data_IF_491426448982
#
_entry.id   IF_491426448982
#
_cell.length_a   1.000
_cell.length_b   1.000
_cell.length_c   1.000
_cell.angle_alpha   90.00
_cell.angle_beta   90.00
_cell.angle_gamma   90.00
#
_symmetry.space_group_name_H-M   'P 1'
#
loop_
_entity.id
_entity.type
_entity.pdbx_description
1 polymer ?
#
# COMPACT_ATOMS: atom_id res chain seq x y z
N UNK A 1 51.63 -65.58 1.48
CA UNK A 1 51.81 -64.50 2.38
C UNK A 1 52.30 -64.47 3.11
N UNK A 2 52.89 -63.57 3.63
CA UNK A 2 54.05 -63.18 4.61
C UNK A 2 53.65 -62.68 5.80
N UNK A 3 53.96 -62.92 7.20
CA UNK A 3 53.17 -62.41 8.11
C UNK A 3 54.22 -61.20 8.94
N UNK A 4 53.71 -60.48 9.20
CA UNK A 4 54.39 -59.20 8.90
C UNK A 4 54.78 -58.98 11.18
N UNK A 5 54.26 -59.82 11.70
CA UNK A 5 54.45 -60.18 12.94
C UNK A 5 55.80 -61.29 13.32
N UNK A 6 56.40 -61.30 12.37
CA UNK A 6 57.05 -62.15 12.26
C UNK A 6 58.72 -61.77 11.32
N UNK A 7 60.36 -61.62 11.63
CA UNK A 7 61.23 -61.53 11.07
C UNK A 7 61.23 -62.49 10.10
N UNK A 8 60.61 -62.18 9.02
CA UNK A 8 60.53 -62.53 7.90
C UNK A 8 62.30 -62.03 6.23
N UNK A 9 62.02 -62.88 5.81
CA UNK A 9 63.45 -62.96 4.14
C UNK A 9 62.93 -63.37 3.20
N UNK A 10 62.49 -62.59 2.38
CA UNK A 10 61.55 -62.47 1.29
C UNK A 10 62.27 -62.16 0.00
N UNK A 11 62.78 -63.61 -1.19
CA UNK A 11 63.41 -63.43 -2.70
C UNK A 11 62.20 -62.15 -3.74
N UNK A 12 63.00 -60.87 -3.82
CA UNK A 12 62.04 -60.20 -4.56
C UNK A 12 62.34 -60.21 -5.98
N UNK A 13 63.16 -60.92 -6.66
CA UNK A 13 63.85 -61.34 -7.97
C UNK A 13 65.22 -61.21 -8.44
N UNK A 14 65.89 -61.13 -9.37
CA UNK A 14 66.84 -60.90 -9.87
C UNK A 14 67.10 -60.37 -10.53
N UNK A 15 67.97 -59.77 -10.79
CA UNK A 15 68.70 -58.24 -11.21
C UNK A 15 67.62 -58.11 -12.97
N UNK A 16 67.41 -56.96 -12.58
CA UNK A 16 66.39 -56.53 -13.87
C UNK A 16 65.16 -57.06 -14.03
N UNK A 17 64.40 -57.97 -13.28
CA UNK A 17 63.17 -58.60 -13.00
C UNK A 17 62.21 -57.23 -13.27
N UNK A 18 61.11 -57.72 -13.86
CA UNK A 18 60.43 -56.58 -13.78
C UNK A 18 58.52 -56.79 -13.48
N UNK A 19 57.86 -56.89 -12.56
CA UNK A 19 56.98 -56.68 -12.37
C UNK A 19 56.09 -58.48 -12.50
N UNK A 20 57.52 -59.49 -11.95
CA UNK A 20 56.92 -60.97 -12.27
C UNK A 20 56.78 -61.51 -11.25
N UNK A 21 56.73 -60.99 -10.14
CA UNK A 21 56.44 -61.53 -8.95
C UNK A 21 55.20 -60.93 -7.59
N UNK A 22 54.16 -61.34 -7.48
CA UNK A 22 53.92 -60.72 -6.73
C UNK A 22 54.18 -61.23 -4.89
N UNK A 23 54.39 -60.00 -4.11
CA UNK A 23 55.05 -60.21 -2.58
C UNK A 23 53.52 -60.00 -1.86
N UNK A 24 53.23 -60.96 -1.19
CA UNK A 24 51.86 -60.76 -0.66
C UNK A 24 51.74 -60.63 1.14
N UNK A 25 51.50 -59.66 1.57
CA UNK A 25 51.63 -59.39 2.73
C UNK A 25 50.25 -59.18 3.44
N UNK A 26 50.25 -60.00 4.77
CA UNK A 26 49.33 -60.14 5.58
C UNK A 26 49.50 -59.09 6.64
N UNK A 27 48.77 -57.69 6.42
CA UNK A 27 48.73 -56.55 6.76
C UNK A 27 47.59 -56.69 8.19
N UNK A 28 46.75 -57.58 8.41
CA UNK A 28 45.83 -57.45 9.24
C UNK A 28 46.26 -56.83 10.93
N UNK A 29 47.17 -57.28 11.15
CA UNK A 29 48.29 -56.86 12.28
C UNK A 29 48.46 -55.34 12.07
N UNK A 30 48.27 -54.77 11.27
CA UNK A 30 48.50 -53.01 11.05
C UNK A 30 47.06 -52.47 11.36
N UNK A 31 46.05 -53.08 10.64
CA UNK A 31 45.02 -52.50 10.51
C UNK A 31 44.27 -52.58 11.33
N UNK A 32 43.95 -53.63 12.05
CA UNK A 32 42.77 -53.56 13.31
C UNK A 32 41.64 -53.18 12.79
N UNK A 33 40.57 -52.70 13.14
CA UNK A 33 39.72 -52.38 12.82
C UNK A 33 39.20 -51.41 12.49
N UNK A 34 40.31 -50.68 13.20
CA UNK A 34 40.10 -48.86 13.02
C UNK A 34 40.81 -48.29 12.25
N UNK A 35 41.50 -49.07 10.84
CA UNK A 35 42.14 -48.47 9.97
C UNK A 35 41.83 -49.02 8.68
N UNK A 36 41.34 -47.94 7.62
CA UNK A 36 41.49 -48.44 6.01
C UNK A 36 42.22 -48.41 5.53
N UNK A 37 42.43 -49.27 4.66
CA UNK A 37 43.74 -50.48 3.80
C UNK A 37 44.04 -48.92 2.97
N UNK A 38 43.48 -48.10 2.88
CA UNK A 38 44.15 -47.03 1.84
C UNK A 38 45.42 -45.84 2.75
N UNK A 39 45.45 -46.15 4.05
CA UNK A 39 46.20 -45.74 4.75
C UNK A 39 47.70 -46.41 4.71
N UNK A 40 47.83 -47.57 4.13
CA UNK A 40 49.38 -48.19 3.75
C UNK A 40 49.90 -47.55 2.91
N UNK A 41 50.74 -47.80 3.44
CA UNK A 41 52.72 -47.41 2.46
C UNK A 41 53.88 -48.24 2.73
N UNK A 42 54.45 -48.80 1.42
CA UNK A 42 55.51 -49.65 2.11
C UNK A 42 56.57 -48.59 1.30
N UNK A 43 58.04 -49.06 2.56
CA UNK A 43 58.84 -48.11 2.32
C UNK A 43 59.76 -49.37 1.84
N UNK A 44 60.53 -49.02 0.45
CA UNK A 44 61.64 -50.36 0.50
C UNK A 44 63.10 -49.37 0.57
N UNK A 45 63.94 -50.14 0.97
CA UNK A 45 65.58 -49.91 1.16
C UNK A 45 66.18 -50.73 0.48
N UNK A 46 66.73 -50.16 -0.77
CA UNK A 46 67.83 -50.56 -1.83
C UNK A 46 68.79 -51.53 -1.01
N UNK A 47 69.52 -52.49 -1.98
CA UNK A 47 70.87 -52.95 -1.16
C UNK A 47 71.70 -52.11 -0.94
N UNK A 48 71.79 -50.84 -2.18
CA UNK A 48 72.87 -49.60 -2.11
C UNK A 48 72.50 -48.62 -0.91
N UNK A 49 71.20 -48.72 -0.39
CA UNK A 49 71.07 -47.82 0.80
C UNK A 49 69.80 -46.79 0.89
N UNK A 50 69.37 -46.83 -0.61
CA UNK A 50 68.16 -45.55 -1.38
C UNK A 50 66.94 -46.26 -0.85
N UNK A 51 66.36 -45.49 -0.06
CA UNK A 51 65.19 -45.68 0.48
C UNK A 51 63.96 -44.76 -0.20
N UNK A 52 63.10 -45.48 -0.39
CA UNK A 52 61.55 -44.76 -1.19
C UNK A 52 60.33 -45.53 -1.22
N UNK A 53 59.24 -44.87 -1.49
CA UNK A 53 57.68 -45.87 -1.26
C UNK A 53 57.74 -46.55 -2.74
N UNK A 54 57.18 -47.55 -2.34
CA UNK A 54 57.00 -48.75 -3.53
C UNK A 54 55.69 -48.63 -3.81
N UNK A 55 54.83 -49.15 -4.58
CA UNK A 55 53.93 -49.21 -5.61
C UNK A 55 53.44 -50.35 -4.82
N UNK A 56 51.60 -50.44 -3.79
CA UNK A 56 51.46 -51.39 -3.67
C UNK A 56 50.03 -51.26 -3.95
N UNK A 57 49.21 -52.67 -3.91
CA UNK A 57 47.75 -52.62 -4.36
C UNK A 57 47.28 -53.29 -2.90
N UNK A 58 46.25 -52.89 -2.90
CA UNK A 58 45.22 -53.37 -1.54
C UNK A 58 43.68 -54.34 -2.45
N UNK A 59 44.05 -55.29 -1.63
CA UNK A 59 42.62 -56.14 -1.77
C UNK A 59 42.62 -57.23 -1.24
N UNK A 60 40.72 -57.78 -0.82
CA UNK A 60 40.88 -58.81 -0.30
C UNK A 60 41.78 -59.03 1.47
N UNK A 61 41.55 -58.13 1.70
CA UNK A 61 42.90 -57.87 3.09
C UNK A 61 43.80 -58.09 2.53
N UNK A 62 44.20 -58.45 1.76
CA UNK A 62 46.18 -58.24 1.57
C UNK A 62 46.81 -57.41 0.72
N UNK A 63 47.86 -57.26 1.24
CA UNK A 63 48.59 -56.05 0.53
C UNK A 63 49.65 -56.50 -0.30
N UNK A 64 49.60 -56.57 -1.45
CA UNK A 64 50.50 -57.17 -2.66
C UNK A 64 51.42 -56.32 -3.21
N UNK A 65 52.46 -56.27 -3.80
CA UNK A 65 54.08 -55.68 -3.79
C UNK A 65 54.03 -56.39 -4.89
N UNK A 66 54.28 -55.84 -6.60
CA UNK A 66 55.47 -56.26 -7.53
C UNK A 66 56.83 -55.60 -7.97
N UNK A 67 57.59 -56.02 -7.56
CA UNK A 67 58.70 -55.36 -7.50
C UNK A 67 59.35 -55.07 -9.13
N UNK A 68 59.39 -53.63 -9.24
CA UNK A 68 59.83 -53.36 -10.54
C UNK A 68 61.34 -53.35 -10.76
N UNK A 69 61.84 -53.14 -12.26
CA UNK A 69 63.11 -53.22 -12.50
C UNK A 69 64.13 -52.29 -12.01
N UNK A 70 63.85 -51.23 -10.50
CA UNK A 70 64.29 -49.92 -10.28
C UNK A 70 64.69 -50.77 -8.99
N UNK A 71 63.45 -51.63 -8.35
CA UNK A 71 63.72 -52.56 -7.25
C UNK A 71 64.60 -53.63 -7.12
N UNK A 72 64.48 -54.40 -8.58
CA UNK A 72 65.79 -55.40 -8.63
C UNK A 72 67.00 -54.86 -9.25
N UNK A 73 67.23 -53.56 -9.22
CA UNK A 73 68.30 -53.32 -10.01
C UNK A 73 69.93 -53.69 -9.26
N UNK A 74 69.99 -53.68 -7.97
CA UNK A 74 70.97 -53.65 -7.03
C UNK A 74 70.93 -55.19 -6.49
N UNK A 75 71.84 -56.35 -7.10
CA UNK A 75 71.49 -57.24 -6.22
C UNK A 75 72.51 -57.20 -4.81
N UNK A 76 71.90 -57.95 -4.24
CA UNK A 76 72.48 -57.84 -2.49
C UNK A 76 71.00 -58.33 -1.72
N UNK A 77 71.31 -57.76 -0.44
CA UNK A 77 70.38 -57.50 0.65
C UNK A 77 69.67 -56.21 0.91
N UNK A 78 68.04 -56.12 0.68
CA UNK A 78 67.57 -54.80 1.09
C UNK A 78 66.57 -54.94 2.31
N UNK A 79 65.90 -54.33 2.58
CA UNK A 79 64.90 -54.35 3.50
C UNK A 79 63.58 -53.42 3.20
N UNK A 80 62.27 -53.58 3.66
CA UNK A 80 61.06 -53.72 3.66
C UNK A 80 60.18 -53.00 4.73
N UNK A 81 59.57 -52.33 5.09
CA UNK A 81 59.01 -51.78 5.98
C UNK A 81 57.29 -51.36 5.15
N UNK A 82 56.43 -51.77 5.89
CA UNK A 82 55.34 -51.46 5.54
C UNK A 82 54.48 -50.29 6.97
N UNK A 83 54.15 -49.07 6.61
CA UNK A 83 53.65 -48.30 7.26
C UNK A 83 51.78 -47.79 7.24
N UNK A 84 51.14 -47.63 8.26
CA UNK A 84 49.93 -47.34 8.39
C UNK A 84 50.16 -45.57 9.12
N UNK A 85 49.49 -44.90 7.90
CA UNK A 85 49.55 -43.38 8.56
C UNK A 85 47.71 -43.08 8.55
N UNK A 86 47.32 -42.66 9.64
CA UNK A 86 45.66 -42.54 9.18
C UNK A 86 45.64 -41.23 10.32
N UNK A 87 45.61 -39.75 9.53
CA UNK A 87 45.45 -38.50 10.71
C UNK A 87 46.94 -38.59 11.57
N UNK A 88 47.04 -38.74 12.55
CA UNK A 88 48.63 -38.26 13.32
C UNK A 88 48.88 -39.50 14.22
N UNK A 89 48.44 -40.91 13.79
CA UNK A 89 48.82 -42.35 14.18
C UNK A 89 49.99 -42.75 13.37
N UNK A 90 50.84 -43.08 13.45
CA UNK A 90 52.18 -43.88 12.58
C UNK A 90 52.09 -45.21 13.48
N UNK A 91 51.77 -46.23 12.61
CA UNK A 91 52.48 -47.73 12.56
C UNK A 91 53.48 -47.97 12.14
N UNK A 92 53.92 -49.33 12.07
CA UNK A 92 55.26 -49.67 11.33
C UNK A 92 55.11 -51.59 11.57
N UNK A 93 55.64 -51.79 10.61
CA UNK A 93 55.93 -53.39 10.27
C UNK A 93 57.21 -54.20 10.94
N UNK A 94 57.19 -54.85 11.41
CA UNK A 94 58.68 -55.54 11.25
C UNK A 94 59.08 -55.71 9.87
N UNK A 95 60.87 -55.24 9.92
CA UNK A 95 61.56 -55.19 8.87
C UNK A 95 61.25 -56.55 7.97
N UNK A 96 60.90 -56.38 6.63
CA UNK A 96 61.22 -57.82 6.13
C UNK A 96 62.67 -57.51 5.37
N UNK A 97 63.37 -58.50 5.37
CA UNK A 97 64.85 -58.98 4.54
C UNK A 97 64.55 -59.10 3.14
N UNK A 98 64.65 -58.44 2.07
CA UNK A 98 64.53 -58.28 1.00
C UNK A 98 65.61 -59.31 -0.02
N UNK A 99 65.92 -60.21 -0.69
CA UNK A 99 67.08 -60.47 -1.29
C UNK A 99 66.65 -60.69 -3.15
N UNK A 100 67.74 -59.75 -3.49
CA UNK A 100 67.68 -59.37 -5.02
C UNK A 100 69.17 -60.37 -5.39
N UNK A 101 69.01 -61.44 -6.37
CA UNK A 101 69.70 -62.43 -7.06
C UNK A 101 70.40 -62.15 -8.24
N UNK A 102 71.33 -62.46 -8.73
CA UNK A 102 72.09 -62.27 -9.96
C UNK A 102 71.18 -62.83 -10.87
N UNK A 103 71.57 -62.49 -12.25
CA UNK A 103 70.72 -62.75 -13.41
C UNK A 103 71.61 -63.64 -14.03
N UNK A 104 71.20 -64.58 -15.10
CA UNK A 104 72.15 -65.47 -15.79
C UNK A 104 72.99 -64.45 -16.77
N UNK A 105 72.56 -63.71 -17.40
CA UNK A 105 72.91 -62.76 -18.31
C UNK A 105 72.64 -61.10 -17.79
N UNK A 106 73.52 -60.01 -18.15
CA UNK A 106 73.36 -58.78 -17.64
C UNK A 106 72.76 -57.73 -18.78
N UNK A 107 71.97 -58.35 -19.77
CA UNK A 107 71.14 -57.48 -20.34
C UNK A 107 70.51 -56.86 -19.97
N UNK A 108 70.75 -55.67 -19.61
CA UNK A 108 69.54 -54.66 -18.92
C UNK A 108 69.27 -54.03 -20.17
N UNK A 109 67.92 -54.25 -20.28
CA UNK A 109 67.27 -53.68 -21.16
C UNK A 109 66.63 -52.15 -20.62
N UNK A 110 66.91 -50.73 -20.86
CA UNK A 110 67.17 -49.67 -20.01
C UNK A 110 65.41 -49.80 -20.31
N UNK A 111 64.89 -49.06 -19.33
CA UNK A 111 63.50 -48.95 -18.57
C UNK A 111 63.39 -47.70 -19.20
N UNK A 112 62.14 -47.72 -19.59
CA UNK A 112 61.72 -46.13 -20.37
C UNK A 112 62.13 -44.66 -18.73
N UNK A 113 62.13 -43.73 -19.11
CA UNK A 113 62.00 -42.95 -17.97
C UNK A 113 61.19 -43.05 -17.28
N UNK A 114 60.64 -42.78 -15.94
CA UNK A 114 59.55 -42.79 -14.56
C UNK A 114 58.56 -42.28 -15.49
N UNK A 115 57.54 -42.32 -15.69
CA UNK A 115 56.34 -41.81 -16.32
C UNK A 115 56.49 -40.64 -15.27
N UNK A 116 56.42 -40.14 -14.07
CA UNK A 116 56.28 -39.27 -13.29
C UNK A 116 57.24 -37.97 -13.74
N UNK A 117 58.08 -38.35 -14.51
CA UNK A 117 59.03 -36.99 -14.67
C UNK A 117 58.72 -36.18 -15.57
N UNK A 118 58.32 -37.22 -16.59
CA UNK A 118 57.06 -36.84 -17.76
C UNK A 118 55.87 -35.74 -17.46
N UNK A 119 55.30 -36.65 -16.39
CA UNK A 119 54.03 -35.75 -16.16
C UNK A 119 54.07 -34.12 -15.32
N UNK A 120 55.49 -34.07 -14.82
CA UNK A 120 55.69 -33.53 -13.93
C UNK A 120 56.26 -31.98 -14.59
N UNK A 121 57.11 -32.44 -16.03
CA UNK A 121 57.38 -31.60 -16.86
C UNK A 121 56.27 -31.05 -17.96
N UNK A 122 55.28 -31.56 -17.95
CA UNK A 122 53.83 -31.53 -18.58
C UNK A 122 53.51 -30.63 -18.06
N UNK A 123 53.29 -30.76 -16.42
CA UNK A 123 52.70 -29.85 -15.60
C UNK A 123 53.14 -28.27 -15.42
N UNK A 124 54.53 -28.37 -15.54
CA UNK A 124 55.31 -27.54 -15.21
C UNK A 124 55.28 -26.12 -16.42
N UNK A 125 54.94 -27.16 -17.58
CA UNK A 125 54.73 -26.41 -19.49
C UNK A 125 53.13 -25.91 -19.16
N UNK A 126 52.51 -26.58 -18.91
CA UNK A 126 51.07 -26.09 -18.39
C UNK A 126 51.09 -24.76 -17.44
N UNK A 127 51.44 -24.84 -16.53
CA UNK A 127 51.54 -23.74 -15.42
C UNK A 127 52.13 -22.03 -15.88
N UNK A 128 53.61 -22.63 -16.92
CA UNK A 128 54.32 -21.29 -17.39
C UNK A 128 53.86 -21.01 -18.42
N UNK A 129 52.72 -21.25 -19.35
CA UNK A 129 51.93 -20.63 -19.70
C UNK A 129 50.71 -19.91 -19.47
N UNK A 130 50.39 -20.29 -18.48
CA UNK A 130 49.37 -19.24 -17.56
C UNK A 130 49.97 -17.50 -17.64
N UNK A 131 49.32 -16.96 -18.16
CA UNK A 131 49.37 -14.67 -17.82
C UNK A 131 48.74 -14.89 -16.66
N UNK A 132 49.03 -14.63 -15.59
CA UNK A 132 48.31 -14.52 -14.22
C UNK A 132 48.07 -12.66 -14.56
N UNK A 133 48.48 -12.07 -15.06
CA UNK A 133 48.11 -11.03 -15.55
C UNK A 133 47.07 -10.47 -16.22
N UNK A 134 46.96 -11.02 -17.65
CA UNK A 134 45.89 -11.33 -18.25
C UNK A 134 44.56 -11.89 -17.31
N UNK A 135 44.82 -12.50 -17.00
CA UNK A 135 43.92 -13.25 -16.01
C UNK A 135 43.07 -12.24 -15.02
N UNK A 136 44.10 -11.76 -14.97
CA UNK A 136 43.75 -10.68 -13.70
C UNK A 136 42.66 -9.84 -14.57
N UNK A 137 43.41 -9.12 -15.55
CA UNK A 137 42.71 -7.98 -16.24
C UNK A 137 41.78 -8.62 -16.67
N UNK A 138 41.31 -9.49 -17.03
CA UNK A 138 39.89 -10.14 -17.85
C UNK A 138 39.18 -10.18 -16.56
N UNK A 139 39.52 -10.77 -15.40
CA UNK A 139 38.69 -10.71 -14.17
C UNK A 139 38.22 -9.25 -13.70
N UNK A 140 39.11 -8.31 -13.44
CA UNK A 140 38.59 -6.52 -13.75
C UNK A 140 37.70 -6.36 -14.67
N UNK A 141 37.82 -6.81 -15.88
CA UNK A 141 36.85 -6.37 -16.85
C UNK A 141 35.59 -7.01 -16.70
N UNK A 142 35.73 -8.23 -15.88
CA UNK A 142 34.17 -8.80 -16.08
C UNK A 142 33.21 -8.06 -14.61
N UNK A 143 34.41 -7.86 -13.73
CA UNK A 143 33.99 -6.99 -12.55
C UNK A 143 33.56 -5.64 -12.37
N UNK A 144 34.11 -4.62 -13.36
CA UNK A 144 33.80 -4.14 -13.80
C UNK A 144 32.40 -3.92 -14.52
N UNK A 145 32.19 -4.60 -16.17
CA UNK A 145 31.25 -4.80 -16.45
C UNK A 145 29.85 -4.91 -15.65
N UNK A 146 30.22 -6.31 -14.60
CA UNK A 146 29.06 -6.48 -13.78
C UNK A 146 28.36 -5.28 -12.84
N UNK A 147 29.52 -4.25 -12.46
CA UNK A 147 29.10 -3.27 -11.56
C UNK A 147 28.28 -2.53 -12.43
N UNK A 148 28.65 -2.06 -13.69
CA UNK A 148 27.96 -1.07 -14.43
C UNK A 148 26.49 -1.85 -14.93
N UNK A 149 26.12 -2.98 -15.26
CA UNK A 149 24.65 -3.83 -15.41
C UNK A 149 24.39 -3.71 -13.81
N UNK A 150 24.72 -4.19 -12.79
CA UNK A 150 23.80 -3.72 -11.35
C UNK A 150 23.10 -2.35 -11.78
N UNK A 151 24.22 -1.19 -11.66
CA UNK A 151 23.60 0.25 -11.97
C UNK A 151 22.64 1.02 -12.73
N UNK A 152 22.47 -0.20 -13.89
CA UNK A 152 21.66 -0.15 -15.24
C UNK A 152 20.64 -0.74 -14.31
N UNK A 153 20.66 -1.96 -14.13
CA UNK A 153 19.29 -2.45 -13.45
C UNK A 153 18.49 -1.76 -12.70
N UNK A 154 19.94 -1.17 -11.39
CA UNK A 154 18.97 -0.35 -10.12
C UNK A 154 18.26 1.14 -10.83
N UNK A 155 19.22 1.19 -11.56
CA UNK A 155 18.20 2.49 -11.80
C UNK A 155 16.61 2.12 -13.26
N UNK A 156 16.87 0.92 -13.76
CA UNK A 156 15.59 0.64 -14.84
C UNK A 156 14.67 0.50 -13.56
N UNK A 157 14.99 -0.42 -12.27
CA UNK A 157 14.20 -0.38 -11.11
C UNK A 157 13.36 0.94 -10.66
N UNK A 158 14.24 1.58 -10.40
CA UNK A 158 13.61 2.58 -10.04
C UNK A 158 13.06 3.43 -10.87
N UNK A 159 12.88 3.61 -12.46
CA UNK A 159 12.26 4.27 -13.05
C UNK A 159 10.91 3.28 -13.31
N UNK A 160 11.25 1.67 -13.41
CA UNK A 160 9.67 1.11 -13.17
C UNK A 160 8.75 1.18 -11.69
N UNK A 161 9.84 1.82 -10.51
CA UNK A 161 8.42 1.78 -9.71
C UNK A 161 8.16 3.16 -9.83
N UNK A 162 8.16 4.07 -10.34
CA UNK A 162 8.01 5.43 -10.30
C UNK A 162 6.83 5.26 -11.55
N UNK A 163 7.13 5.09 -12.81
CA UNK A 163 6.41 4.28 -13.89
C UNK A 163 4.98 3.75 -13.16
N UNK A 164 5.55 2.90 -12.36
CA UNK A 164 3.99 2.51 -11.71
C UNK A 164 2.84 2.87 -10.97
N UNK A 165 3.68 3.76 -10.22
CA UNK A 165 3.07 4.65 -9.29
C UNK A 165 2.45 5.59 -10.02
N UNK A 166 3.14 6.66 -10.99
CA UNK A 166 2.08 7.50 -12.16
C UNK A 166 0.92 6.42 -12.19
N UNK A 167 0.88 5.09 -13.37
CA UNK A 167 0.37 4.71 -13.58
C UNK A 167 -0.91 3.81 -12.76
N UNK A 168 -1.02 3.91 -11.35
CA UNK A 168 -1.66 3.66 -10.29
C UNK A 168 -2.47 4.93 -9.75
N UNK A 169 -1.80 5.79 -9.89
CA UNK A 169 -1.85 7.46 -9.64
C UNK A 169 -2.83 7.85 -10.91
N UNK A 170 -2.56 7.58 -12.14
CA UNK A 170 -3.72 7.68 -13.29
C UNK A 170 -4.93 6.85 -13.72
N UNK A 171 -4.72 6.03 -13.36
CA UNK A 171 -5.33 4.66 -13.04
C UNK A 171 -6.94 5.03 -12.04
N UNK A 172 -6.53 5.53 -10.79
CA UNK A 172 -7.22 5.66 -9.95
C UNK A 172 -7.28 7.16 -10.09
N UNK A 173 -7.72 7.86 -10.97
CA UNK A 173 -8.11 9.26 -11.23
C UNK A 173 -9.30 9.01 -12.46
N UNK A 174 -8.50 8.36 -13.67
CA UNK A 174 -9.79 7.51 -14.63
C UNK A 174 -10.66 6.53 -14.12
N UNK A 175 -10.51 5.73 -12.91
CA UNK A 175 -11.27 4.92 -11.73
C UNK A 175 -12.47 6.14 -11.36
N UNK A 176 -11.61 7.18 -10.48
CA UNK A 176 -12.78 8.00 -10.17
C UNK A 176 -13.74 9.13 -11.28
N UNK A 177 -13.28 9.51 -12.48
CA UNK A 177 -13.94 9.98 -13.01
C UNK A 177 -15.22 8.63 -14.44
N UNK A 178 -14.82 7.67 -14.18
CA UNK A 178 -15.68 6.83 -15.12
C UNK A 178 -16.99 5.76 -14.03
N UNK A 179 -16.20 5.38 -13.36
CA UNK A 179 -17.07 4.67 -11.87
C UNK A 179 -16.85 5.85 -10.44
N UNK A 180 -17.67 6.77 -10.51
CA UNK A 180 -17.45 7.60 -9.27
C UNK A 180 -17.33 6.32 -7.87
N UNK A 181 -16.69 5.67 -7.62
CA UNK A 181 -16.28 4.35 -6.91
C UNK A 181 -16.19 4.92 -5.36
N UNK A 182 -15.80 6.35 -5.46
CA UNK A 182 -15.90 7.53 -4.30
C UNK A 182 -16.89 8.83 -4.73
N UNK A 183 -18.01 8.03 -5.26
CA UNK A 183 -19.55 9.38 -4.89
C UNK A 183 -19.49 8.82 -3.47
N UNK A 184 -18.84 9.83 -2.32
CA UNK A 184 -19.21 10.45 -1.55
C UNK A 184 -20.67 10.70 -1.86
N UNK A 185 -21.35 10.20 -2.02
CA UNK A 185 -23.12 10.08 -2.54
C UNK A 185 -23.42 11.49 -1.65
N UNK A 186 -24.13 12.25 -2.35
CA UNK A 186 -23.76 13.70 -1.40
C UNK A 186 -24.69 13.04 0.13
N UNK A 187 -24.78 13.90 0.83
CA UNK A 187 -25.41 14.09 2.47
C UNK A 187 -27.24 13.66 2.21
N UNK A 188 -27.71 13.73 0.92
CA UNK A 188 -29.23 13.37 0.08
C UNK A 188 -29.42 12.06 0.20
N UNK A 189 -28.37 10.95 -0.20
CA UNK A 189 -28.76 9.76 -0.24
C UNK A 189 -28.60 8.60 1.40
N UNK A 190 -27.71 9.07 1.98
CA UNK A 190 -27.21 8.27 3.15
C UNK A 190 -27.58 8.90 4.82
N UNK A 191 -27.71 10.30 4.76
CA UNK A 191 -28.17 11.20 5.88
C UNK A 191 -29.74 11.67 6.09
N UNK A 192 -29.88 11.61 6.89
CA UNK A 192 -31.43 12.28 6.71
C UNK A 192 -31.10 13.80 7.16
N UNK A 193 -32.17 14.70 6.59
CA UNK A 193 -31.95 16.50 6.31
C UNK A 193 -33.41 16.76 6.89
N UNK A 194 -33.43 17.66 7.94
CA UNK A 194 -34.74 18.22 8.56
C UNK A 194 -34.29 19.69 8.20
N UNK A 195 -35.78 20.77 8.31
CA UNK A 195 -35.57 21.83 8.33
C UNK A 195 -36.46 22.56 9.29
N UNK A 196 -36.34 23.68 10.33
CA UNK A 196 -37.21 24.07 10.77
C UNK A 196 -37.68 25.67 10.43
N UNK A 197 -38.46 26.23 10.55
CA UNK A 197 -38.91 27.73 9.76
C UNK A 197 -39.74 28.41 11.07
N UNK A 198 -39.18 29.15 12.11
CA UNK A 198 -39.66 29.79 13.01
C UNK A 198 -40.49 31.53 12.93
N UNK A 199 -41.31 31.27 12.88
CA UNK A 199 -42.50 32.22 13.34
C UNK A 199 -42.40 33.40 14.68
N UNK A 200 -41.90 32.97 15.49
CA UNK A 200 -41.31 33.76 16.37
C UNK A 200 -41.00 32.94 17.45
N UNK A 201 -40.44 33.59 18.32
CA UNK A 201 -39.49 32.71 19.51
C UNK A 201 -40.01 33.45 20.93
N UNK A 202 -40.06 33.08 22.00
CA UNK A 202 -40.49 33.62 23.46
C UNK A 202 -39.68 32.54 24.30
N UNK A 203 -39.25 33.80 25.51
CA UNK A 203 -38.85 33.20 26.27
C UNK A 203 -39.37 31.91 26.93
N UNK A 204 -38.87 31.25 27.20
CA UNK A 204 -39.11 29.52 27.87
C UNK A 204 -39.48 28.54 26.74
N UNK A 205 -39.66 28.82 25.61
CA UNK A 205 -39.79 27.98 23.95
C UNK A 205 -38.07 27.31 23.90
N UNK A 206 -39.02 25.87 23.82
CA UNK A 206 -37.72 25.02 23.73
C UNK A 206 -37.97 24.41 22.28
N UNK A 207 -36.70 23.74 21.75
CA UNK A 207 -36.15 22.93 20.47
C UNK A 207 -35.69 21.96 21.00
N UNK A 208 -36.51 20.60 20.46
CA UNK A 208 -35.64 19.50 21.47
C UNK A 208 -35.05 18.33 20.04
N UNK A 209 -34.16 18.40 19.94
CA UNK A 209 -33.41 17.49 19.02
C UNK A 209 -32.62 16.24 19.71
N UNK A 210 -33.36 14.89 19.16
CA UNK A 210 -32.65 13.98 19.60
C UNK A 210 -32.94 13.98 21.00
N UNK A 211 -31.60 13.63 21.81
CA UNK A 211 -31.55 13.80 23.39
C UNK A 211 -31.33 15.45 23.79
N UNK A 212 -30.74 16.38 23.22
CA UNK A 212 -30.58 17.57 23.39
C UNK A 212 -31.83 18.24 23.55
N UNK A 213 -31.86 19.46 24.86
CA UNK A 213 -33.40 20.61 25.07
C UNK A 213 -32.49 21.47 24.74
N UNK A 214 -32.79 22.57 23.66
CA UNK A 214 -32.25 23.87 23.39
C UNK A 214 -33.36 24.85 23.84
N UNK A 215 -33.17 25.61 25.27
CA UNK A 215 -34.15 26.15 25.39
C UNK A 215 -33.94 27.66 25.50
N UNK A 216 -34.94 28.76 24.78
CA UNK A 216 -34.39 30.10 24.69
C UNK A 216 -34.66 30.73 25.62
N UNK A 217 -33.69 32.06 26.28
CA UNK A 217 -34.23 32.25 27.33
C UNK A 217 -33.57 34.13 27.66
N UNK A 218 -34.18 34.73 28.12
CA UNK A 218 -33.68 36.37 28.22
C UNK A 218 -32.80 36.69 29.07
N UNK A 219 -32.15 35.43 29.77
CA UNK A 219 -30.68 35.15 30.38
C UNK A 219 -30.38 34.29 30.85
N UNK A 220 -28.80 33.98 30.56
CA UNK A 220 -28.10 32.24 31.05
C UNK A 220 -28.27 32.16 32.31
N UNK A 221 -28.14 31.08 32.76
CA UNK A 221 -28.06 30.42 33.51
C UNK A 221 -27.18 29.20 33.41
N UNK A 222 -27.62 27.88 34.34
CA UNK A 222 -26.43 27.02 34.68
C UNK A 222 -27.52 25.90 34.57
N UNK A 223 -28.03 25.10 32.90
CA UNK A 223 -28.45 24.56 32.60
C UNK A 223 -28.15 22.80 32.71
N UNK A 224 -29.03 22.29 32.89
CA UNK A 224 -28.73 20.14 34.02
C UNK A 224 -28.11 19.79 32.49
N UNK A 225 -27.25 18.46 32.48
CA UNK A 225 -27.57 17.83 31.76
C UNK A 225 -27.89 17.78 30.58
N UNK A 226 -27.49 17.64 29.34
CA UNK A 226 -28.26 17.84 28.07
C UNK A 226 -29.49 18.50 27.93
N UNK A 227 -29.38 19.92 27.95
CA UNK A 227 -30.27 20.76 28.26
C UNK A 227 -28.83 22.08 27.80
N UNK A 228 -29.58 22.82 26.87
CA UNK A 228 -28.67 23.68 26.68
C UNK A 228 -29.60 25.21 26.33
N UNK A 229 -28.94 26.78 27.29
CA UNK A 229 -29.43 27.54 27.22
C UNK A 229 -29.31 28.43 25.95
N UNK A 230 -30.00 28.99 24.84
CA UNK A 230 -30.12 30.27 23.64
C UNK A 230 -30.54 31.76 23.98
N UNK A 231 -29.41 32.45 24.17
CA UNK A 231 -29.95 33.59 24.56
C UNK A 231 -30.67 34.85 23.64
N UNK A 232 -31.99 34.92 23.96
CA UNK A 232 -32.68 35.76 22.78
C UNK A 232 -32.26 37.15 22.67
N UNK A 233 -32.16 37.11 21.42
CA UNK A 233 -31.29 38.27 20.87
C UNK A 233 -32.37 39.19 19.92
N UNK A 234 -31.73 40.53 19.61
CA UNK A 234 -33.18 41.63 19.13
C UNK A 234 -33.91 41.08 17.73
N UNK A 235 -33.58 39.89 17.25
CA UNK A 235 -33.94 40.34 16.29
C UNK A 235 -34.50 38.42 16.23
N UNK A 236 -35.21 37.90 15.39
CA UNK A 236 -35.56 36.55 15.43
C UNK A 236 -34.71 36.24 15.11
N UNK A 237 -34.08 36.62 13.51
CA UNK A 237 -32.38 36.22 12.81
C UNK A 237 -32.08 35.97 13.70
N UNK A 238 -31.14 36.48 14.55
CA UNK A 238 -30.22 36.83 15.16
C UNK A 238 -30.30 35.20 16.45
N UNK A 239 -31.55 35.14 16.92
CA UNK A 239 -31.58 34.20 17.78
C UNK A 239 -31.62 32.93 17.45
N UNK A 240 -31.82 32.75 15.79
CA UNK A 240 -31.84 31.42 15.20
C UNK A 240 -30.56 31.08 15.21
N UNK A 241 -29.73 31.99 14.59
CA UNK A 241 -28.40 32.12 14.36
C UNK A 241 -27.33 31.56 15.17
N UNK A 242 -27.90 31.96 16.79
CA UNK A 242 -27.02 31.42 17.84
C UNK A 242 -27.44 30.35 18.01
N UNK A 243 -28.90 29.79 17.55
CA UNK A 243 -29.65 28.04 17.64
C UNK A 243 -28.17 27.28 17.01
N UNK A 244 -28.47 27.64 15.47
CA UNK A 244 -27.44 26.99 14.75
C UNK A 244 -26.19 26.96 15.33
N UNK A 245 -25.42 28.02 15.81
CA UNK A 245 -24.03 27.71 16.53
C UNK A 245 -23.91 26.70 17.60
N UNK A 246 -25.04 27.15 18.55
CA UNK A 246 -25.52 25.91 19.74
C UNK A 246 -25.51 24.90 19.31
N UNK A 247 -26.24 24.08 18.10
CA UNK A 247 -26.33 22.88 17.35
C UNK A 247 -24.63 22.67 17.15
N UNK A 248 -24.46 23.60 16.90
CA UNK A 248 -22.89 23.03 15.96
C UNK A 248 -21.29 23.02 17.12
N UNK A 249 -22.12 23.19 18.43
CA UNK A 249 -21.10 23.15 19.03
C UNK A 249 -19.78 24.74 19.23
N UNK A 250 -20.19 25.77 18.55
CA UNK A 250 -19.73 27.35 18.75
C UNK A 250 -19.61 28.01 20.00
N UNK A 251 -18.73 27.86 20.47
CA UNK A 251 -17.76 28.66 21.41
C UNK A 251 -18.74 30.11 21.88
N UNK A 252 -19.77 30.34 22.80
CA UNK A 252 -20.08 31.74 22.62
C UNK A 252 -20.50 31.90 24.23
N UNK A 253 -19.84 32.01 24.86
CA UNK A 253 -20.64 31.62 26.55
C UNK A 253 -21.17 33.00 26.69
N UNK A 254 -21.28 34.45 25.91
CA UNK A 254 -22.36 35.38 26.44
C UNK A 254 -23.36 35.17 25.47
N UNK A 255 -23.70 34.12 24.67
CA UNK A 255 -25.34 33.79 24.22
C UNK A 255 -25.81 32.47 24.40
N UNK A 256 -24.32 31.45 24.41
CA UNK A 256 -24.76 29.83 24.79
C UNK A 256 -24.77 29.66 26.09
N UNK A 257 -25.67 28.72 26.94
CA UNK A 257 -24.82 27.87 27.99
C UNK A 257 -25.00 26.40 28.13
N UNK A 258 -23.82 25.71 28.09
CA UNK A 258 -24.41 23.91 27.79
C UNK A 258 -23.91 23.66 29.10
N UNK A 259 -25.35 22.60 29.53
CA UNK A 259 -25.20 22.13 30.84
C UNK A 259 -23.88 21.44 30.85
N UNK A 260 -23.59 20.38 31.99
CA UNK A 260 -22.65 19.65 32.74
C UNK A 260 -22.49 18.58 31.92
N UNK A 261 -21.53 18.52 30.95
CA UNK A 261 -21.09 17.33 30.41
C UNK A 261 -22.07 17.30 28.76
N UNK A 262 -22.53 18.25 28.14
CA UNK A 262 -23.29 18.18 27.15
C UNK A 262 -22.42 19.00 25.69
N UNK A 263 -22.05 17.84 25.31
CA UNK A 263 -21.04 17.94 23.94
C UNK A 263 -22.14 18.82 23.08
N UNK A 264 -21.37 18.98 22.07
CA UNK A 264 -21.92 19.88 20.80
C UNK A 264 -22.75 18.59 20.30
N UNK A 265 -24.31 18.69 19.64
CA UNK A 265 -24.75 17.96 19.09
C UNK A 265 -24.49 16.60 18.57
N UNK A 266 -24.24 15.88 18.83
CA UNK A 266 -23.48 14.33 18.63
C UNK A 266 -24.48 13.53 17.24
N UNK A 267 -25.34 14.24 17.34
CA UNK A 267 -26.66 13.34 16.18
C UNK A 267 -26.84 14.26 15.00
N UNK A 268 -26.90 15.64 14.90
CA UNK A 268 -27.01 16.75 13.82
C UNK A 268 -26.08 17.74 13.84
N UNK A 269 -25.63 18.65 12.73
CA UNK A 269 -25.52 19.36 12.43
C UNK A 269 -26.51 20.84 12.04
N UNK A 270 -26.30 21.70 12.30
CA UNK A 270 -27.25 22.92 11.99
C UNK A 270 -26.51 24.18 11.29
N UNK A 271 -27.05 24.79 10.26
CA UNK A 271 -26.84 25.94 9.36
C UNK A 271 -28.04 26.64 9.09
N UNK A 272 -27.98 27.85 9.62
CA UNK A 272 -28.77 28.93 9.68
C UNK A 272 -28.72 29.49 8.18
N UNK A 273 -29.85 29.84 7.48
CA UNK A 273 -29.68 30.71 6.18
C UNK A 273 -30.53 31.71 6.23
N UNK A 274 -30.24 32.96 5.31
CA UNK A 274 -30.80 33.87 5.23
C UNK A 274 -32.17 34.05 4.61
N UNK A 275 -32.38 32.73 3.93
CA UNK A 275 -33.24 32.38 2.41
C UNK A 275 -33.87 31.35 2.88
N UNK A 276 -34.86 31.10 2.47
CA UNK A 276 -35.67 30.40 2.85
C UNK A 276 -35.57 28.86 2.41
N UNK A 277 -36.27 27.93 2.91
CA UNK A 277 -35.50 26.56 2.12
C UNK A 277 -37.12 25.74 3.02
N UNK A 278 -36.89 24.87 1.73
CA UNK A 278 -38.52 23.72 2.12
C UNK A 278 -37.23 22.30 1.56
N UNK A 279 -37.60 21.33 2.59
CA UNK A 279 -37.04 20.13 2.56
C UNK A 279 -38.83 19.16 2.35
N UNK A 280 -39.04 18.60 0.70
CA UNK A 280 -40.28 17.85 0.27
C UNK A 280 -41.77 18.17 0.78
N UNK A 281 -41.39 19.60 1.69
CA UNK A 281 -42.82 20.75 1.08
C UNK A 281 -43.22 21.50 -0.10
N UNK A 282 -43.82 21.44 -0.34
CA UNK A 282 -44.85 21.80 -1.61
C UNK A 282 -44.89 23.64 -1.46
N UNK A 283 -44.51 24.02 -0.11
CA UNK A 283 -44.90 25.71 0.28
C UNK A 283 -43.61 26.33 1.07
N UNK A 284 -43.28 27.35 1.04
CA UNK A 284 -42.00 27.69 1.82
C UNK A 284 -42.85 28.80 2.66
N UNK A 285 -42.42 28.20 3.89
CA UNK A 285 -43.21 29.07 5.56
C UNK A 285 -42.20 30.91 5.38
N UNK A 286 -43.12 31.52 6.01
CA UNK A 286 -42.72 32.45 6.32
C UNK A 286 -41.46 32.52 7.62
N UNK A 287 -40.41 33.27 7.91
CA UNK A 287 -40.04 33.26 9.27
C UNK A 287 -38.62 33.14 8.76
N UNK A 288 -37.35 32.53 9.94
CA UNK A 288 -36.13 32.50 9.62
C UNK A 288 -36.16 31.10 9.80
N UNK A 289 -35.58 30.18 8.60
CA UNK A 289 -35.18 28.65 8.65
C UNK A 289 -33.99 28.13 9.29
N UNK A 290 -33.55 27.09 9.85
CA UNK A 290 -32.69 26.36 10.08
C UNK A 290 -32.59 25.49 9.55
N UNK A 291 -31.29 24.66 8.57
CA UNK A 291 -31.09 23.79 8.04
C UNK A 291 -30.75 22.61 8.91
N UNK A 292 -30.74 21.45 9.08
CA UNK A 292 -30.21 20.36 9.83
C UNK A 292 -30.05 19.16 9.08
N UNK A 293 -28.71 18.39 9.30
CA UNK A 293 -28.13 17.69 8.64
C UNK A 293 -27.85 16.26 10.05
N UNK A 294 -28.33 15.20 9.66
CA UNK A 294 -28.06 14.05 10.66
C UNK A 294 -26.48 13.81 9.83
N UNK A 295 -25.37 13.27 11.23
CA UNK A 295 -24.18 13.40 11.52
C UNK A 295 -23.58 11.81 10.83
N UNK A 296 -24.69 10.90 11.43
CA UNK A 296 -24.83 9.36 11.02
C UNK A 296 -24.75 8.86 9.69
N UNK A 297 -23.97 8.34 8.91
CA UNK A 297 -24.57 7.67 7.82
C UNK A 297 -25.53 6.77 7.99
N UNK A 298 -26.77 6.13 6.87
CA UNK A 298 -26.97 5.10 7.12
C UNK A 298 -28.25 4.37 8.18
N UNK A 299 -27.80 5.22 9.79
CA UNK A 299 -28.58 5.35 10.84
C UNK A 299 -30.65 5.54 10.39
N UNK A 300 -30.79 4.66 11.29
CA UNK A 300 -32.36 4.08 10.80
C UNK A 300 -32.87 4.66 12.16
N UNK A 301 -32.59 4.62 13.34
CA UNK A 301 -33.18 5.34 14.40
C UNK A 301 -33.88 6.48 14.00
N UNK A 302 -34.60 6.57 14.90
CA UNK A 302 -35.95 8.20 14.82
C UNK A 302 -35.06 9.43 15.16
N UNK A 303 -35.26 10.26 14.90
CA UNK A 303 -34.13 11.65 15.83
C UNK A 303 -35.51 12.29 15.82
N UNK A 304 -35.91 12.17 17.32
CA UNK A 304 -36.80 13.19 17.67
C UNK A 304 -36.43 14.95 17.34
N UNK A 305 -37.38 15.66 16.64
CA UNK A 305 -37.57 17.09 15.87
C UNK A 305 -38.42 17.66 16.61
N UNK A 306 -38.64 18.37 18.03
CA UNK A 306 -40.05 19.30 18.04
C UNK A 306 -39.63 20.36 18.50
N UNK A 307 -40.62 21.44 18.36
CA UNK A 307 -40.03 22.77 18.80
C UNK A 307 -42.08 23.42 19.94
N UNK A 308 -41.56 23.63 20.75
CA UNK A 308 -42.55 24.48 21.38
C UNK A 308 -42.81 26.32 21.75
N UNK A 309 -42.01 26.48 20.25
CA UNK A 309 -42.21 28.21 19.42
C UNK A 309 -42.72 27.24 18.49
N UNK A 310 -43.57 28.98 17.57
CA UNK A 310 -44.01 28.70 16.79
C UNK A 310 -43.13 28.69 15.56
N UNK A 311 -43.31 27.40 14.97
CA UNK A 311 -42.68 26.86 14.01
C UNK A 311 -43.13 25.74 13.30
N UNK A 312 -42.87 25.57 11.65
CA UNK A 312 -43.21 24.68 11.07
C UNK A 312 -41.90 23.60 10.67
N UNK A 313 -41.96 22.26 11.23
CA UNK A 313 -41.00 21.49 10.83
C UNK A 313 -41.02 20.24 9.55
N UNK A 314 -40.22 20.46 9.08
CA UNK A 314 -39.80 19.35 8.28
C UNK A 314 -39.31 18.18 8.88
N UNK A 315 -39.73 17.01 9.11
CA UNK A 315 -39.36 16.38 9.93
C UNK A 315 -37.71 15.43 9.40
N UNK A 316 -36.59 14.66 9.99
CA UNK A 316 -35.37 14.12 9.18
C UNK A 316 -36.03 12.81 8.58
N UNK A 317 -36.05 12.81 7.13
CA UNK A 317 -36.37 12.42 6.13
C UNK A 317 -34.73 12.12 5.13
N UNK A 318 -34.96 10.54 5.06
CA UNK A 318 -33.70 10.68 3.66
C UNK A 318 -34.63 10.75 2.48
N UNK A 319 -33.83 11.61 1.31
CA UNK A 319 -34.37 12.60 0.58
C UNK A 319 -33.14 12.34 -0.42
N UNK A 320 -33.38 11.53 -1.49
CA UNK A 320 -32.73 11.27 -2.87
C UNK A 320 -32.30 12.01 -4.11
N UNK A 321 -33.33 13.52 -3.52
CA UNK A 321 -33.16 15.32 -4.59
C UNK A 321 -33.68 15.82 -3.63
N UNK A 322 -33.11 16.77 -3.58
CA UNK A 322 -33.92 17.80 -3.54
C UNK A 322 -34.86 18.62 -3.93
N UNK A 323 -36.56 19.39 -3.50
CA UNK A 323 -37.14 19.61 -4.12
C UNK A 323 -37.01 21.53 -4.02
N UNK A 324 -37.17 21.76 -5.74
CA UNK A 324 -37.00 23.09 -5.71
C UNK A 324 -38.36 23.98 -6.13
N UNK A 325 -38.88 24.75 -5.39
CA UNK A 325 -40.66 25.22 -5.64
C UNK A 325 -39.73 26.19 -6.24
N UNK A 326 -40.51 26.50 -7.49
CA UNK A 326 -40.48 27.76 -8.71
C UNK A 326 -41.36 28.52 -7.57
N UNK A 327 -41.19 29.58 -6.55
CA UNK A 327 -42.01 30.90 -6.44
C UNK A 327 -41.92 32.02 -7.53
N UNK A 328 -41.74 31.74 -8.80
CA UNK A 328 -42.10 32.91 -9.52
C UNK A 328 -43.40 33.46 -9.83
N UNK A 329 -43.58 34.40 -9.56
CA UNK A 329 -44.49 35.60 -9.62
C UNK A 329 -46.13 35.34 -9.51
N UNK A 330 -46.64 36.18 -8.64
CA UNK A 330 -47.78 36.32 -8.07
C UNK A 330 -48.60 37.52 -8.78
N UNK A 331 -47.88 38.58 -9.79
CA UNK A 331 -48.11 39.48 -9.84
C UNK A 331 -47.26 39.76 -10.88
N UNK A 332 -47.40 39.99 -12.42
CA UNK A 332 -46.64 41.11 -12.87
C UNK A 332 -47.71 40.74 -14.38
N UNK A 333 -48.41 41.91 -14.69
CA UNK A 333 -48.57 41.84 -16.66
C UNK A 333 -47.77 42.32 -16.95
N UNK A 334 -47.23 41.43 -18.23
CA UNK A 334 -45.70 41.88 -18.84
C UNK A 334 -44.72 40.31 -18.51
N UNK A 335 -44.84 39.88 -19.77
CA UNK A 335 -43.90 39.00 -20.02
C UNK A 335 -42.41 39.04 -20.60
N UNK A 336 -41.77 39.56 -19.06
CA UNK A 336 -40.34 39.68 -18.95
C UNK A 336 -40.44 40.28 -17.65
N UNK A 337 -39.47 39.24 -16.11
CA UNK A 337 -38.79 38.82 -15.21
C UNK A 337 -38.88 37.62 -14.81
N UNK A 338 -37.88 37.00 -14.72
CA UNK A 338 -37.36 36.23 -14.52
C UNK A 338 -36.84 36.45 -12.96
N UNK A 339 -37.72 36.43 -11.54
CA UNK A 339 -37.44 36.73 -10.35
C UNK A 339 -36.68 35.46 -9.75
N UNK A 340 -35.77 35.46 -9.70
CA UNK A 340 -35.20 34.08 -9.48
C UNK A 340 -35.70 33.62 -7.72
N UNK A 341 -35.81 32.15 -7.70
CA UNK A 341 -36.04 31.80 -6.69
C UNK A 341 -35.64 31.95 -4.79
N UNK A 342 -35.81 31.36 -3.84
CA UNK A 342 -35.18 31.77 -2.50
C UNK A 342 -33.47 30.53 -2.82
N UNK A 343 -32.37 31.16 -2.22
CA UNK A 343 -31.30 30.11 -2.03
C UNK A 343 -31.73 28.75 -1.58
N UNK A 344 -31.52 28.09 -1.58
CA UNK A 344 -31.19 26.85 -1.43
C UNK A 344 -29.98 26.20 -0.82
N UNK A 345 -29.44 25.82 0.68
CA UNK A 345 -28.58 24.83 0.71
C UNK A 345 -28.49 23.81 0.05
N UNK A 346 -27.43 23.65 -0.59
CA UNK A 346 -27.07 22.52 -1.39
C UNK A 346 -26.00 21.24 -0.08
N UNK A 347 -24.99 22.35 -0.15
CA UNK A 347 -24.11 21.55 1.00
C UNK A 347 -23.78 22.58 1.85
N UNK A 348 -24.24 22.24 2.98
CA UNK A 348 -23.81 23.84 4.12
C UNK A 348 -22.42 23.79 3.91
N UNK A 349 -21.57 24.68 4.84
CA UNK A 349 -20.55 25.23 5.15
C UNK A 349 -19.62 24.11 5.81
N UNK A 350 -18.54 23.57 5.55
CA UNK A 350 -17.28 22.37 6.05
C UNK A 350 -18.05 21.07 6.08
N UNK A 351 -19.56 20.73 5.32
CA UNK A 351 -20.26 19.37 5.15
C UNK A 351 -19.57 18.56 4.28
N UNK A 352 -18.48 18.61 3.59
CA UNK A 352 -17.94 17.98 2.95
C UNK A 352 -17.36 16.61 3.93
N UNK A 353 -17.45 15.34 3.55
CA UNK A 353 -16.81 14.25 4.37
C UNK A 353 -16.35 13.79 3.58
N UNK A 354 -14.88 13.58 3.33
CA UNK A 354 -14.35 12.11 3.14
C UNK A 354 -13.34 11.47 3.96
N UNK A 355 -14.30 9.89 3.96
CA UNK A 355 -13.48 9.03 4.36
C UNK A 355 -14.51 8.17 5.83
N UNK A 356 -15.28 8.14 6.35
CA UNK A 356 -15.93 8.16 7.09
C UNK A 356 -16.21 9.03 8.30
N UNK A 357 -17.35 9.21 9.04
CA UNK A 357 -17.62 10.36 9.73
C UNK A 357 -17.69 9.66 11.24
N UNK A 358 -16.53 8.99 11.53
CA UNK A 358 -15.35 9.31 12.43
C UNK A 358 -14.53 9.38 12.87
N UNK A 359 -13.94 10.75 11.64
CA UNK A 359 -13.51 11.72 12.10
C UNK A 359 -14.00 13.25 12.06
N UNK A 360 -13.13 14.47 12.28
CA UNK A 360 -13.67 15.57 12.40
C UNK A 360 -13.54 15.91 10.80
N UNK A 361 -14.29 16.66 10.81
CA UNK A 361 -14.81 17.79 9.20
C UNK A 361 -13.51 18.27 9.04
N UNK A 362 -12.81 17.82 8.10
CA UNK A 362 -11.90 17.94 7.15
C UNK A 362 -12.35 19.14 6.44
N UNK A 363 -11.24 20.67 6.18
CA UNK A 363 -11.31 21.76 5.43
C UNK A 363 -10.65 21.29 3.95
N UNK A 364 -11.92 20.52 2.95
CA UNK A 364 -11.14 20.02 1.68
C UNK A 364 -11.72 21.13 0.26
N UNK A 365 -10.91 21.33 -0.78
CA UNK A 365 -11.64 21.63 -1.69
C UNK A 365 -12.10 20.72 -2.28
N UNK A 366 -13.42 20.81 -3.25
CA UNK A 366 -13.59 19.81 -4.00
C UNK A 366 -14.34 20.53 -5.20
N UNK A 367 -14.55 20.24 -6.52
CA UNK A 367 -15.15 20.29 -7.71
C UNK A 367 -15.97 19.41 -7.75
N UNK A 368 -17.14 20.66 -7.85
CA UNK A 368 -18.78 19.90 -7.96
C UNK A 368 -19.02 19.42 -9.74
N UNK A 369 -18.62 18.47 -9.99
CA UNK A 369 -19.06 18.17 -11.38
C UNK A 369 -20.87 17.52 -10.63
N UNK A 370 -21.63 18.50 -11.50
CA UNK A 370 -23.18 18.36 -10.89
C UNK A 370 -24.19 17.61 -12.07
N UNK A 371 -24.27 16.15 -12.06
CA UNK A 371 -25.18 15.91 -13.00
C UNK A 371 -26.26 16.08 -12.28
N UNK A 372 -27.56 17.14 -12.93
CA UNK A 372 -28.88 17.37 -12.25
C UNK A 372 -29.55 16.49 -13.21
N UNK A 373 -30.06 15.66 -12.48
CA UNK A 373 -31.53 14.99 -12.19
C UNK A 373 -32.41 16.32 -12.40
N UNK A 374 -33.04 16.86 -13.52
CA UNK A 374 -33.88 17.61 -13.09
C UNK A 374 -35.73 17.10 -13.77
N UNK A 375 -36.52 17.03 -13.01
CA UNK A 375 -37.82 16.74 -12.81
C UNK A 375 -38.76 17.82 -12.79
N UNK A 376 -39.07 18.53 -14.36
CA UNK A 376 -39.73 19.46 -14.17
C UNK A 376 -41.27 19.23 -13.41
N UNK A 377 -42.21 19.78 -12.91
CA UNK A 377 -43.56 19.97 -13.17
C UNK A 377 -44.06 20.78 -14.34
N UNK A 378 -43.59 21.44 -14.67
CA UNK A 378 -44.50 22.34 -15.98
C UNK A 378 -43.05 22.22 -17.44
N UNK A 379 -43.79 23.20 -18.41
CA UNK A 379 -43.08 23.74 -19.39
C UNK A 379 -41.84 24.54 -19.18
N UNK A 380 -41.74 25.43 -18.56
CA UNK A 380 -41.07 26.55 -18.15
C UNK A 380 -39.58 26.35 -18.41
N UNK A 381 -38.95 27.54 -18.93
CA UNK A 381 -37.35 27.44 -19.23
C UNK A 381 -36.85 28.05 -17.78
N UNK A 382 -35.86 26.66 -17.08
CA UNK A 382 -35.18 27.14 -16.18
C UNK A 382 -33.69 27.36 -16.09
N UNK A 383 -33.29 28.24 -15.30
CA UNK A 383 -31.75 28.70 -15.03
C UNK A 383 -31.42 28.18 -13.91
N UNK A 384 -30.18 27.73 -13.45
CA UNK A 384 -29.46 27.51 -12.64
C UNK A 384 -28.47 28.69 -11.95
N UNK A 385 -28.45 29.05 -10.65
CA UNK A 385 -27.36 29.59 -10.58
C UNK A 385 -26.84 29.47 -9.22
N UNK A 386 -25.48 29.18 -9.09
CA UNK A 386 -24.88 29.03 -8.00
C UNK A 386 -23.77 29.99 -6.75
N UNK A 387 -24.32 29.55 -5.87
CA UNK A 387 -23.04 30.31 -5.22
C UNK A 387 -22.48 29.92 -4.29
N UNK A 388 -21.53 30.39 -3.54
CA UNK A 388 -20.84 30.08 -2.27
C UNK A 388 -21.13 31.11 -1.45
N UNK A 389 -20.16 30.65 -0.22
CA UNK A 389 -20.62 31.50 0.85
C UNK A 389 -19.97 30.30 2.29
N UNK A 390 -19.19 31.33 3.12
CA UNK A 390 -18.63 31.05 4.17
C UNK A 390 -19.10 31.38 5.46
N UNK A 391 -19.81 32.49 5.17
CA UNK A 391 -20.39 33.44 6.17
C UNK A 391 -22.06 32.99 6.69
N UNK A 392 -22.97 32.50 5.49
CA UNK A 392 -24.35 32.35 5.32
C UNK A 392 -24.81 33.85 5.27
N UNK A 393 -24.26 34.77 4.92
CA UNK A 393 -24.46 36.03 4.87
C UNK A 393 -24.69 36.55 3.34
N UNK A 394 -23.29 36.49 3.13
CA UNK A 394 -22.57 37.05 1.60
C UNK A 394 -22.34 35.90 0.70
N UNK A 395 -23.46 35.59 0.03
CA UNK A 395 -23.03 35.25 -1.59
C UNK A 395 -22.80 35.41 -2.63
N UNK A 396 -21.39 34.74 -2.54
CA UNK A 396 -20.66 35.06 -4.17
C UNK A 396 -21.13 33.44 -5.34
N UNK A 397 -21.74 34.51 -6.47
CA UNK A 397 -22.03 33.58 -7.63
C UNK A 397 -20.86 32.63 -8.19
N UNK A 398 -20.92 31.49 -8.31
CA UNK A 398 -19.74 30.37 -9.02
C UNK A 398 -19.85 30.41 -10.23
N UNK A 399 -20.77 30.45 -10.69
CA UNK A 399 -21.41 29.98 -12.19
C UNK A 399 -23.13 29.64 -12.06
N UNK A 400 -23.44 30.03 -13.69
CA UNK A 400 -24.84 29.74 -14.29
C UNK A 400 -25.10 29.03 -15.30
N UNK A 401 -25.54 27.94 -14.68
CA UNK A 401 -25.87 26.89 -15.98
C UNK A 401 -26.62 27.14 -17.53
N UNK A 402 -25.95 26.44 -18.07
CA UNK A 402 -26.99 26.89 -19.79
C UNK A 402 -28.72 26.52 -19.36
N UNK A 403 -29.40 27.30 -20.09
CA UNK A 403 -30.69 26.89 -19.93
C UNK A 403 -31.34 25.94 -20.05
N UNK A 404 -31.81 25.51 -19.12
CA UNK A 404 -32.66 24.08 -18.90
C UNK A 404 -34.06 23.61 -19.78
N UNK A 405 -33.30 23.53 -21.30
CA UNK A 405 -35.09 23.75 -22.27
C UNK A 405 -36.34 23.40 -22.08
N UNK A 406 -37.18 23.92 -22.53
CA UNK A 406 -38.64 23.47 -22.23
C UNK A 406 -39.21 21.76 -22.71
N UNK A 407 -39.52 20.81 -22.12
CA UNK A 407 -40.07 20.05 -22.62
C UNK A 407 -41.70 19.95 -22.20
N UNK A 408 -42.23 19.54 -23.08
CA UNK A 408 -43.75 19.11 -23.04
C UNK A 408 -43.97 17.89 -22.58
N UNK A 409 -43.40 16.83 -22.56
CA UNK A 409 -43.63 15.57 -22.17
C UNK A 409 -43.71 15.31 -20.51
N UNK A 410 -44.49 14.53 -19.72
CA UNK A 410 -43.82 14.75 -18.28
C UNK A 410 -42.95 14.12 -17.87
N UNK A 411 -41.96 13.80 -18.93
CA UNK A 411 -40.78 13.19 -18.21
C UNK A 411 -39.94 13.49 -18.28
N UNK A 412 -38.74 12.57 -16.84
CA UNK A 412 -38.20 13.03 -16.15
C UNK A 412 -36.76 13.27 -17.48
N UNK A 413 -36.55 15.16 -17.13
CA UNK A 413 -35.24 15.48 -18.12
C UNK A 413 -33.93 15.32 -17.50
N UNK A 414 -33.28 14.37 -18.14
CA UNK A 414 -32.14 14.20 -17.50
C UNK A 414 -31.28 15.19 -18.09
N UNK A 415 -31.00 16.32 -17.62
CA UNK A 415 -30.08 17.56 -17.99
C UNK A 415 -29.45 17.36 -17.56
N UNK A 416 -27.38 16.84 -17.86
CA UNK A 416 -26.02 17.55 -17.47
C UNK A 416 -25.93 18.94 -17.54
N UNK A 417 -25.41 19.59 -16.38
CA UNK A 417 -25.28 20.98 -16.01
C UNK A 417 -23.75 20.88 -15.88
N UNK A 418 -22.80 20.85 -16.76
CA UNK A 418 -21.34 20.75 -16.58
C UNK A 418 -21.42 22.26 -15.98
N UNK A 419 -21.01 21.87 -14.98
CA UNK A 419 -19.95 23.02 -14.64
C UNK A 419 -18.51 23.52 -15.13
N UNK A 420 -18.46 24.42 -15.59
CA UNK A 420 -16.90 24.61 -15.85
C UNK A 420 -16.27 25.08 -14.44
N UNK A 421 -15.60 23.49 -13.75
CA UNK A 421 -14.51 23.68 -13.08
C UNK A 421 -14.39 25.12 -12.03
N UNK A 422 -15.14 25.41 -11.42
CA UNK A 422 -15.37 26.40 -10.20
C UNK A 422 -14.84 25.56 -8.87
N UNK A 423 -13.92 25.32 -8.60
CA UNK A 423 -13.25 25.21 -7.05
C UNK A 423 -14.55 25.38 -6.26
N UNK A 424 -15.10 24.92 -5.34
CA UNK A 424 -15.03 25.28 -3.61
C UNK A 424 -14.16 25.60 -3.24
N UNK A 425 -13.90 26.92 -2.50
CA UNK A 425 -12.92 26.77 -1.21
C UNK A 425 -13.26 26.03 0.09
N UNK A 426 -12.55 25.32 0.42
CA UNK A 426 -12.26 24.82 1.84
C UNK A 426 -13.24 25.61 2.89
N UNK A 427 -14.06 25.32 3.64
CA UNK A 427 -14.61 26.20 4.52
C UNK A 427 -16.41 27.01 3.97
N UNK A 428 -15.80 26.78 2.75
CA UNK A 428 -17.39 27.63 2.40
C UNK A 428 -18.44 26.29 1.82
N UNK A 429 -19.65 26.38 2.01
CA UNK A 429 -20.63 25.96 1.40
C UNK A 429 -20.91 26.56 0.29
N UNK A 430 -21.67 25.35 -0.71
CA UNK A 430 -22.71 25.69 -1.96
C UNK A 430 -24.41 25.65 -1.62
N UNK A 431 -24.78 26.84 -2.63
CA UNK A 431 -25.98 27.01 -2.37
C UNK A 431 -26.41 27.23 -4.05
N UNK A 432 -27.81 27.01 -4.37
CA UNK A 432 -28.85 27.57 -5.51
C UNK A 432 -29.75 27.93 -5.32
N UNK A 433 -29.46 28.66 -6.69
CA UNK A 433 -30.57 29.74 -6.85
C UNK A 433 -31.92 29.37 -8.21
N UNK A 434 -32.54 29.20 -8.35
CA UNK A 434 -33.67 28.57 -9.60
C UNK A 434 -33.83 29.94 -10.25
N UNK A 435 -33.92 30.28 -11.14
CA UNK A 435 -34.63 31.33 -12.37
C UNK A 435 -35.60 30.31 -13.26
N UNK A 436 -36.79 30.79 -12.93
CA UNK A 436 -37.81 30.30 -14.25
C UNK A 436 -38.42 31.55 -14.93
N UNK A 437 -38.33 31.18 -16.51
CA UNK A 437 -39.68 32.29 -16.95
C UNK A 437 -41.25 31.98 -16.98
N UNK A 438 -41.42 30.67 -16.57
CA UNK A 438 -42.61 30.42 -15.56
C UNK A 438 -43.66 31.28 -15.31
N UNK A 439 -44.92 31.07 -15.05
CA UNK A 439 -45.92 31.81 -14.12
C UNK A 439 -46.21 30.85 -13.07
N UNK A 440 -46.36 29.68 -13.39
CA UNK A 440 -46.77 28.75 -12.17
C UNK A 440 -45.93 28.46 -10.89
N UNK A 441 -47.00 28.94 -9.77
CA UNK A 441 -46.68 29.22 -8.16
C UNK A 441 -46.25 28.00 -7.71
N UNK A 442 -46.87 26.86 -8.32
CA UNK A 442 -46.74 24.98 -7.99
C UNK A 442 -45.68 24.51 -8.40
N UNK A 443 -45.15 25.36 -9.49
CA UNK A 443 -43.96 24.23 -9.92
C UNK A 443 -42.93 24.06 -9.40
N UNK A 444 -42.47 22.81 -9.44
CA UNK A 444 -40.82 22.63 -8.79
C UNK A 444 -40.48 21.58 -9.77
N UNK A 445 -38.72 21.60 -9.36
CA UNK A 445 -37.98 20.89 -10.01
C UNK A 445 -36.94 19.85 -8.79
N UNK A 446 -37.24 18.74 -9.52
CA UNK A 446 -36.18 17.61 -8.08
C UNK A 446 -35.10 18.12 -8.56
N UNK A 447 -34.19 17.81 -7.93
CA UNK A 447 -32.83 18.00 -8.37
C UNK A 447 -31.97 17.32 -7.35
N UNK A 448 -31.49 16.57 -8.12
CA UNK A 448 -30.29 15.60 -7.65
C UNK A 448 -28.76 16.45 -7.87
N UNK A 449 -27.84 16.09 -6.71
CA UNK A 449 -26.33 16.33 -6.68
C UNK A 449 -25.27 15.26 -7.26
N UNK A 450 -24.54 15.66 -7.67
CA UNK A 450 -22.96 14.50 -7.80
C UNK A 450 -22.17 15.61 -7.26
N UNK A 451 -20.88 15.53 -6.46
CA UNK A 451 -20.19 16.31 -6.62
C UNK A 451 -18.47 15.44 -6.32
N UNK A 452 -17.53 15.74 -6.93
CA UNK A 452 -16.09 14.74 -7.11
C UNK A 452 -15.46 15.85 -6.22
N UNK A 453 -14.73 14.27 -5.01
CA UNK A 453 -14.07 14.67 -4.29
C UNK A 453 -12.37 14.85 -4.92
N UNK A 454 -11.70 16.08 -5.09
CA UNK A 454 -10.13 15.70 -4.94
C UNK A 454 -9.16 15.22 -3.67
N UNK A 455 -8.56 14.08 -3.38
CA UNK A 455 -7.39 13.75 -2.82
C UNK A 455 -7.01 15.02 -2.42
N UNK A 456 -6.44 15.63 -0.75
CA UNK A 456 -6.11 16.65 -0.78
C UNK A 456 -4.28 16.70 -1.09
N UNK A 457 -3.95 15.73 -1.71
CA UNK A 457 -2.81 15.70 -2.59
C UNK A 457 -2.72 16.12 -4.00
N UNK A 458 -3.78 15.97 -4.40
CA UNK A 458 -3.83 16.77 -5.47
C UNK A 458 -4.66 18.11 -6.11
N UNK A 459 -4.45 19.37 -4.78
CA UNK A 459 -4.88 20.49 -4.73
C UNK A 459 -3.63 20.93 -4.27
N UNK A 460 -2.50 20.66 -4.54
CA UNK A 460 -1.55 21.22 -4.03
C UNK A 460 -0.89 21.81 -4.94
N UNK A 461 -0.95 20.79 -6.36
CA UNK A 461 -0.29 21.37 -7.63
C UNK A 461 -1.05 22.70 -7.97
N UNK A 462 -0.10 23.96 -7.62
CA UNK A 462 -0.32 25.35 -7.65
C UNK A 462 0.30 25.38 -9.39
N UNK A 463 -0.15 25.33 -10.30
CA UNK A 463 0.33 25.48 -12.07
C UNK A 463 1.68 25.96 -11.74
N UNK A 464 2.71 25.67 -11.96
CA UNK A 464 3.82 26.09 -12.40
C UNK A 464 3.73 25.53 -13.85
#
# INVERSE_FOLDING_TARGET
MIDLTKASTVHIGRRGEHHFRNIEFDVASLLGDDYPGAALSAIYKRPDGTAYPVVTNYADSVLTWSPSATDTEIVGVGQLEIRVVFGDVVGKSVKVLTIVEEALVDEIVTPPEPPAQEWLNQVLSALAELDIDELNNLLNLTYNLLNDNYALLNTTHSLLDETGDTLYMRTGILLNHLHPIETATAPDMISRRASITFSSILNGNNVVIGTVTYTFVTALGSPAANNVQVLIQDTLRNTVKILAKAIRGVEDESNIAYGAGTDPNSICTAYWTSQRFSIGSTTIDAGESLFMLERAENSTSAIALTSTAPAAINPFARISFLRYLLSGNVSGSGGANSVRGPLHTVLPIGSVVIGGQGGLLYLATYDCHLITLCRQSDTSEKELDFYISNDEETFTRLQRSTPIGSNTSAESLHVDIEMRQARVPAGYGLYICMGSDGTSSSAYCDLKFTYHLYPTSLTTDTNN
#
